data_IF_840631002006
#
_entry.id   IF_840631002006
#
_cell.length_a   1.000
_cell.length_b   1.000
_cell.length_c   1.000
_cell.angle_alpha   90.00
_cell.angle_beta   90.00
_cell.angle_gamma   90.00
#
_symmetry.space_group_name_H-M   'P 1'
#
loop_
_entity.id
_entity.type
_entity.pdbx_description
1 polymer ?
#
# COMPACT_ATOMS: atom_id res chain seq x y z
N UNK A 1 42.09 -6.90 -77.49
CA UNK A 1 40.77 -7.83 -77.05
C UNK A 1 41.01 -7.00 -75.53
N UNK A 2 39.78 -5.95 -75.53
CA UNK A 2 38.09 -5.95 -74.99
C UNK A 2 38.63 -6.19 -73.45
N UNK A 3 37.58 -5.11 -72.83
CA UNK A 3 36.84 -4.56 -72.45
C UNK A 3 37.08 -3.54 -71.37
N UNK A 4 36.18 -2.27 -71.66
CA UNK A 4 35.86 -1.47 -70.44
C UNK A 4 35.09 -1.98 -68.95
N UNK A 5 35.27 -1.54 -68.53
CA UNK A 5 34.43 -1.35 -67.11
C UNK A 5 34.37 0.22 -66.07
N UNK A 6 33.62 0.99 -66.07
CA UNK A 6 33.67 2.13 -65.43
C UNK A 6 32.78 2.27 -64.13
N UNK A 7 32.39 2.81 -63.24
CA UNK A 7 32.62 3.75 -61.92
C UNK A 7 31.91 3.04 -60.86
N UNK A 8 31.81 2.90 -59.48
CA UNK A 8 31.14 3.40 -58.28
C UNK A 8 31.65 3.65 -57.28
N UNK A 9 31.05 5.61 -57.49
CA UNK A 9 29.97 5.32 -56.33
C UNK A 9 29.99 5.34 -54.76
N UNK A 10 30.00 6.48 -54.03
CA UNK A 10 30.24 6.72 -52.82
C UNK A 10 28.69 6.49 -52.38
N UNK A 11 28.91 5.93 -51.19
CA UNK A 11 28.17 5.25 -50.54
C UNK A 11 28.07 6.05 -48.93
N UNK A 12 27.30 7.43 -48.60
CA UNK A 12 27.29 8.63 -48.00
C UNK A 12 26.72 7.33 -46.01
N UNK A 13 27.54 7.85 -45.05
CA UNK A 13 27.82 7.16 -43.80
C UNK A 13 25.72 7.30 -43.25
N UNK A 14 25.48 6.22 -42.54
CA UNK A 14 24.17 5.99 -42.06
C UNK A 14 24.32 6.66 -40.61
N UNK A 15 23.39 7.06 -39.61
CA UNK A 15 23.63 7.93 -38.29
C UNK A 15 23.42 6.57 -37.49
N UNK A 16 24.33 6.77 -36.32
CA UNK A 16 24.13 5.08 -35.10
C UNK A 16 22.76 5.34 -34.74
N UNK A 17 21.88 4.40 -35.02
CA UNK A 17 21.22 4.04 -34.33
C UNK A 17 21.40 3.72 -32.86
N UNK A 18 20.94 4.89 -31.99
CA UNK A 18 20.86 4.65 -30.43
C UNK A 18 19.99 3.85 -30.17
N UNK A 19 19.56 2.57 -30.34
CA UNK A 19 18.87 1.43 -29.38
C UNK A 19 19.45 1.74 -28.01
N UNK A 20 18.91 2.75 -27.23
CA UNK A 20 19.25 2.32 -25.90
C UNK A 20 17.94 1.70 -25.26
N UNK A 21 18.49 0.13 -25.57
CA UNK A 21 18.03 -0.87 -24.64
C UNK A 21 18.05 -0.45 -23.50
N UNK A 22 16.82 -0.29 -22.43
CA UNK A 22 16.79 0.17 -21.28
C UNK A 22 16.75 -1.48 -21.00
N UNK A 23 17.62 -1.91 -20.29
CA UNK A 23 18.42 -2.92 -19.85
C UNK A 23 17.35 -2.91 -18.40
N UNK A 24 15.75 -3.15 -18.55
CA UNK A 24 14.88 -3.78 -17.49
C UNK A 24 15.95 -4.30 -16.24
N UNK A 25 16.57 -3.88 -15.31
CA UNK A 25 17.61 -4.46 -14.38
C UNK A 25 16.61 -4.82 -13.24
N UNK A 26 16.82 -6.30 -13.39
CA UNK A 26 15.69 -6.99 -12.63
C UNK A 26 16.25 -6.58 -11.17
N UNK A 27 14.84 -6.30 -10.63
CA UNK A 27 15.10 -5.85 -9.32
C UNK A 27 14.97 -6.73 -8.29
N UNK A 28 15.66 -6.29 -7.16
CA UNK A 28 16.59 -7.32 -6.19
C UNK A 28 15.10 -7.42 -5.11
N UNK A 29 14.97 -8.92 -4.80
CA UNK A 29 13.67 -9.00 -3.62
C UNK A 29 13.82 -8.98 -2.11
N UNK A 30 13.13 -8.71 -1.10
CA UNK A 30 13.14 -8.97 -0.01
C UNK A 30 13.47 -9.92 0.26
N UNK A 31 13.81 -11.43 -0.10
CA UNK A 31 14.30 -12.19 0.21
C UNK A 31 15.66 -12.99 -0.32
N UNK A 32 16.03 -11.82 -1.44
CA UNK A 32 17.65 -11.72 -1.50
C UNK A 32 18.44 -11.19 -0.60
N UNK A 33 19.68 -11.73 -0.25
CA UNK A 33 21.07 -11.32 0.44
C UNK A 33 21.49 -10.62 -0.11
N UNK A 34 21.79 -9.79 -1.12
CA UNK A 34 22.00 -8.58 -1.94
C UNK A 34 20.58 -7.49 -1.15
N UNK A 35 19.65 -7.55 -0.60
CA UNK A 35 18.58 -6.66 -0.33
C UNK A 35 19.06 -5.76 0.45
N UNK A 36 19.53 -5.72 1.77
CA UNK A 36 19.78 -5.11 2.62
C UNK A 36 21.10 -4.00 2.44
N UNK A 37 21.59 -4.42 1.80
CA UNK A 37 23.00 -3.69 0.99
C UNK A 37 22.73 -2.92 -0.50
N UNK A 38 21.56 -3.03 -0.73
CA UNK A 38 20.90 -2.58 -1.94
C UNK A 38 20.14 -1.53 -1.49
N UNK A 39 19.26 -1.52 -0.27
CA UNK A 39 18.29 -0.74 0.48
C UNK A 39 19.17 0.13 1.34
N UNK A 40 20.08 0.18 1.85
CA UNK A 40 21.55 0.82 2.09
C UNK A 40 21.78 1.68 1.38
N UNK A 41 22.72 1.26 0.33
CA UNK A 41 22.69 2.41 -0.43
C UNK A 41 21.91 2.67 -1.37
N UNK A 42 20.45 2.78 -1.26
CA UNK A 42 19.33 3.35 -1.26
C UNK A 42 18.68 4.76 -0.06
N UNK A 43 19.91 4.27 1.21
CA UNK A 43 19.49 5.71 1.69
C UNK A 43 18.69 5.13 2.61
N UNK A 44 18.02 3.90 2.78
CA UNK A 44 17.19 3.29 4.02
C UNK A 44 17.96 2.81 4.83
N UNK A 45 17.78 3.68 5.79
CA UNK A 45 18.22 3.30 7.27
C UNK A 45 17.64 2.08 8.24
N UNK A 46 18.40 0.80 8.26
CA UNK A 46 18.18 -0.31 9.55
C UNK A 46 17.22 1.09 10.93
N UNK A 47 16.53 0.50 12.06
CA UNK A 47 16.58 1.36 13.04
C UNK A 47 17.57 1.54 13.65
N UNK A 48 18.58 0.54 13.80
CA UNK A 48 19.56 1.32 14.58
C UNK A 48 20.56 2.28 14.08
N UNK A 49 20.46 2.66 13.22
CA UNK A 49 20.69 4.02 11.88
C UNK A 49 19.78 4.77 12.17
N UNK A 50 18.57 5.08 13.13
CA UNK A 50 17.73 6.25 12.58
C UNK A 50 17.70 7.29 13.56
N UNK A 51 17.55 8.08 13.55
CA UNK A 51 16.97 9.15 14.12
C UNK A 51 15.62 9.07 15.01
N UNK A 52 15.30 9.30 15.65
CA UNK A 52 13.88 9.36 16.18
C UNK A 52 13.42 10.75 15.54
N UNK A 53 12.02 10.70 15.39
CA UNK A 53 10.99 12.05 14.82
C UNK A 53 11.26 12.88 15.71
N UNK A 54 11.21 14.44 15.27
CA UNK A 54 10.74 15.54 16.12
C UNK A 54 9.75 15.06 16.59
N UNK A 55 8.58 15.09 16.17
CA UNK A 55 6.92 14.18 17.24
C UNK A 55 7.09 13.34 17.81
N UNK A 56 8.33 12.39 18.25
CA UNK A 56 8.23 11.48 18.87
C UNK A 56 7.74 10.99 20.46
N UNK A 57 7.98 12.27 20.76
CA UNK A 57 6.74 12.54 22.20
C UNK A 57 5.30 12.08 21.93
N UNK A 58 4.69 12.94 20.71
CA UNK A 58 3.05 12.89 20.51
C UNK A 58 2.70 11.23 20.73
N UNK A 59 3.75 11.09 19.11
CA UNK A 59 3.93 9.78 19.16
C UNK A 59 3.51 8.85 19.83
N UNK A 60 4.49 8.54 21.35
CA UNK A 60 4.44 7.85 22.32
C UNK A 60 2.91 7.91 23.31
N UNK A 61 2.12 9.80 23.50
CA UNK A 61 1.20 9.76 24.00
C UNK A 61 0.01 8.98 23.30
N UNK A 62 -0.24 9.52 21.89
CA UNK A 62 -0.86 9.14 21.35
C UNK A 62 -0.85 6.91 21.23
N UNK A 63 -0.05 6.37 21.38
CA UNK A 63 0.16 5.24 21.19
C UNK A 63 -0.41 4.68 22.70
N UNK A 64 0.37 5.42 23.92
CA UNK A 64 -0.07 5.26 25.63
C UNK A 64 -1.57 5.76 25.92
N UNK A 65 -2.35 6.26 24.97
CA UNK A 65 -3.37 7.12 25.43
C UNK A 65 -4.78 5.92 25.75
N UNK A 66 -5.09 6.28 26.56
CA UNK A 66 -6.23 5.17 27.56
C UNK A 66 -7.80 5.49 26.53
N UNK A 67 -8.60 4.07 26.01
CA UNK A 67 -9.67 3.97 25.73
C UNK A 67 -10.88 3.57 26.65
N UNK A 68 -11.68 4.17 25.94
CA UNK A 68 -13.26 3.91 26.62
C UNK A 68 -13.44 2.40 26.15
N UNK A 69 -13.25 1.49 25.70
CA UNK A 69 -13.41 0.10 25.34
C UNK A 69 -12.80 -0.57 26.21
N UNK A 70 -13.33 -1.38 27.24
CA UNK A 70 -13.02 -2.21 28.02
C UNK A 70 -11.27 -3.57 27.48
N UNK A 71 -10.39 -3.73 28.19
CA UNK A 71 -9.10 -4.42 27.96
C UNK A 71 -9.75 -5.68 27.95
N UNK A 72 -9.48 -6.45 27.21
CA UNK A 72 -9.74 -7.94 27.00
C UNK A 72 -9.80 -8.68 28.39
N UNK A 73 -10.42 -9.35 29.04
CA UNK A 73 -10.92 -10.47 29.81
C UNK A 73 -9.29 -11.32 29.68
N UNK A 74 -9.20 -12.16 31.23
CA UNK A 74 -7.69 -13.02 30.72
C UNK A 74 -7.99 -14.28 30.22
N UNK A 75 -9.36 -14.50 30.03
CA UNK A 75 -9.41 -15.65 29.02
C UNK A 75 -9.24 -15.33 27.79
N UNK A 76 -9.61 -14.43 27.00
CA UNK A 76 -9.73 -13.61 25.48
C UNK A 76 -8.03 -14.13 25.75
N UNK A 77 -7.07 -13.88 26.62
CA UNK A 77 -6.06 -13.56 26.27
C UNK A 77 -4.87 -14.88 26.51
N UNK A 78 -5.56 -15.64 26.94
CA UNK A 78 -4.95 -17.20 26.88
C UNK A 78 -5.82 -17.75 26.19
N UNK A 79 -7.14 -17.68 25.23
CA UNK A 79 -7.46 -17.84 24.08
C UNK A 79 -6.30 -17.72 23.15
N UNK A 80 -6.34 -16.21 22.72
CA UNK A 80 -5.29 -15.69 22.09
C UNK A 80 -3.37 -16.31 22.14
N UNK A 81 -2.66 -16.76 23.51
CA UNK A 81 -1.66 -17.27 23.58
C UNK A 81 -1.78 -18.60 23.02
N UNK A 82 -2.58 -19.47 23.15
CA UNK A 82 -2.55 -20.82 22.85
C UNK A 82 -2.90 -20.78 21.09
N UNK A 83 -3.71 -20.10 20.41
CA UNK A 83 -4.23 -19.64 19.36
C UNK A 83 -2.20 -19.57 18.22
N UNK A 84 -2.16 -18.77 18.55
CA UNK A 84 -0.14 -17.98 18.47
C UNK A 84 0.68 -19.10 18.46
N UNK A 85 0.43 -20.03 19.67
CA UNK A 85 1.52 -21.10 19.78
C UNK A 85 1.08 -22.27 19.09
N UNK A 86 -0.22 -22.44 18.65
CA UNK A 86 -0.32 -23.30 17.35
C UNK A 86 0.10 -22.86 16.08
N UNK A 87 0.19 -21.68 15.54
CA UNK A 87 0.27 -21.40 14.60
C UNK A 87 1.72 -22.15 13.96
N UNK A 88 1.45 -22.80 12.96
CA UNK A 88 2.21 -23.87 12.51
C UNK A 88 3.20 -22.67 11.30
N UNK A 89 2.39 -21.37 10.99
CA UNK A 89 2.90 -21.02 9.47
C UNK A 89 2.56 -19.51 9.97
N UNK A 90 3.36 -18.51 8.65
CA UNK A 90 2.96 -17.08 8.92
C UNK A 90 1.49 -16.71 8.19
N UNK A 91 0.90 -17.54 7.61
CA UNK A 91 -0.66 -17.18 7.48
C UNK A 91 -1.57 -17.27 8.45
N UNK A 92 -1.42 -18.38 9.17
CA UNK A 92 -2.10 -18.80 10.17
C UNK A 92 -1.81 -17.29 11.29
N UNK A 93 -0.41 -17.06 11.29
CA UNK A 93 0.20 -15.87 12.33
C UNK A 93 -0.49 -14.71 12.09
N UNK A 94 -0.75 -14.35 10.51
CA UNK A 94 -1.58 -13.39 10.25
C UNK A 94 -2.88 -13.25 10.73
N UNK A 95 -3.34 -14.24 10.51
CA UNK A 95 -4.78 -14.76 11.32
C UNK A 95 -5.34 -13.98 12.36
N UNK A 96 -4.23 -14.82 13.25
CA UNK A 96 -4.37 -14.69 14.58
C UNK A 96 -4.03 -13.44 15.22
N UNK A 97 -3.38 -12.53 14.44
CA UNK A 97 -2.74 -11.41 15.10
C UNK A 97 -4.22 -10.15 14.69
N UNK A 98 -4.92 -10.60 13.30
CA UNK A 98 -5.96 -9.48 13.23
C UNK A 98 -7.10 -9.77 13.90
N UNK A 99 -7.32 -10.83 14.53
CA UNK A 99 -8.38 -10.69 15.28
C UNK A 99 -8.25 -9.53 16.56
N UNK A 100 -6.88 -8.96 17.19
CA UNK A 100 -6.65 -7.81 17.97
C UNK A 100 -7.00 -6.82 17.40
N UNK A 101 -7.06 -6.57 15.65
CA UNK A 101 -7.24 -5.45 15.70
C UNK A 101 -8.75 -4.86 15.44
N UNK A 102 -8.79 -3.58 15.40
CA UNK A 102 -9.89 -3.29 15.82
C UNK A 102 -10.68 -3.36 14.07
N UNK A 103 -11.95 -3.61 14.38
CA UNK A 103 -12.70 -3.75 12.69
C UNK A 103 -13.49 -2.03 12.62
N UNK A 104 -13.66 -1.68 11.55
CA UNK A 104 -14.40 -0.84 10.79
C UNK A 104 -15.86 -0.39 9.94
N UNK A 105 -16.61 0.08 10.00
CA UNK A 105 -17.78 0.25 9.06
C UNK A 105 -17.07 0.40 8.01
N UNK A 106 -18.14 0.32 6.89
CA UNK A 106 -17.83 0.16 5.43
C UNK A 106 -16.80 1.28 4.94
N UNK A 107 -15.95 1.50 4.17
CA UNK A 107 -15.58 2.44 3.49
C UNK A 107 -13.78 2.61 4.11
N UNK A 108 -13.75 1.94 4.75
CA UNK A 108 -12.19 1.76 5.65
C UNK A 108 -11.80 -0.11 5.14
N UNK A 109 -11.08 -0.41 3.88
CA UNK A 109 -10.86 -1.88 3.53
C UNK A 109 -9.75 -2.10 4.20
N UNK A 110 -9.89 -3.35 4.81
CA UNK A 110 -8.35 -3.97 5.05
C UNK A 110 -7.61 -4.81 3.57
N UNK A 111 -6.63 -5.04 3.72
CA UNK A 111 -5.70 -5.54 1.86
C UNK A 111 -4.77 -6.67 2.57
N UNK A 112 -4.49 -7.56 2.05
CA UNK A 112 -3.90 -8.65 2.27
C UNK A 112 -2.55 -8.56 1.66
N UNK A 113 -1.30 -9.00 1.78
CA UNK A 113 -0.36 -9.11 0.78
C UNK A 113 -0.61 -8.13 -0.75
N UNK A 114 -1.14 -6.63 -0.25
CA UNK A 114 -1.10 -5.87 -1.43
C UNK A 114 0.04 -5.20 -2.10
N UNK A 115 0.59 -4.99 -3.16
CA UNK A 115 1.94 -4.87 -3.36
C UNK A 115 1.40 -3.11 -3.87
N UNK A 116 2.70 -2.38 -2.88
CA UNK A 116 2.12 -0.92 -3.36
C UNK A 116 2.79 -0.38 -4.68
N UNK A 117 1.91 -0.65 -5.67
CA UNK A 117 3.08 -0.33 -6.90
C UNK A 117 2.23 1.02 -7.58
N UNK A 118 1.72 2.07 -6.58
CA UNK A 118 2.04 3.42 -7.00
C UNK A 118 2.80 4.67 -6.66
N UNK A 119 3.87 3.93 -5.88
CA UNK A 119 5.01 4.03 -6.29
C UNK A 119 6.25 4.54 -7.46
N UNK A 120 6.42 5.29 -8.13
CA UNK A 120 7.59 5.34 -9.42
C UNK A 120 8.56 4.88 -9.07
N UNK A 121 9.16 4.09 -9.97
CA UNK A 121 10.04 3.07 -10.18
C UNK A 121 10.84 3.91 -9.48
N UNK A 122 11.57 5.17 -10.14
CA UNK A 122 12.87 6.18 -10.34
C UNK A 122 12.43 6.98 -8.62
N UNK A 123 11.59 6.40 -7.45
CA UNK A 123 11.61 7.03 -6.21
C UNK A 123 13.32 6.47 -5.83
N UNK A 124 14.06 7.64 -5.20
CA UNK A 124 15.42 6.98 -4.54
C UNK A 124 15.15 5.46 -3.98
N UNK A 125 14.45 5.48 -2.86
CA UNK A 125 14.41 4.02 -2.27
C UNK A 125 14.09 2.60 -3.04
N UNK A 126 13.22 2.92 -4.20
CA UNK A 126 13.06 1.60 -4.69
C UNK A 126 14.32 1.52 -6.00
N UNK A 127 14.75 2.03 -5.79
CA UNK A 127 16.14 1.95 -6.72
C UNK A 127 16.79 0.26 -6.77
N UNK A 128 16.50 -0.33 -7.76
CA UNK A 128 17.03 -1.76 -8.11
C UNK A 128 16.06 -2.33 -6.68
N UNK A 129 15.01 -2.31 -5.53
CA UNK A 129 14.21 -3.22 -5.33
C UNK A 129 13.37 -3.30 -5.47
N UNK A 130 12.32 -4.39 -5.16
CA UNK A 130 10.83 -4.76 -5.88
C UNK A 130 9.80 -3.87 -4.80
N UNK A 131 9.07 -3.24 -4.97
CA UNK A 131 7.88 -2.56 -4.29
C UNK A 131 7.34 -3.35 -2.99
N UNK A 132 7.37 -2.08 -2.22
CA UNK A 132 6.99 -2.75 -0.73
C UNK A 132 5.15 -3.51 -0.98
N UNK A 133 5.28 -4.89 -0.68
CA UNK A 133 4.19 -5.37 -0.30
C UNK A 133 4.23 -5.94 1.51
N UNK A 134 3.61 -4.81 2.08
CA UNK A 134 3.02 -5.39 3.39
C UNK A 134 1.91 -6.89 3.64
N UNK A 135 2.31 -7.17 4.64
CA UNK A 135 1.18 -8.16 4.58
C UNK A 135 -0.02 -8.16 5.24
N UNK A 136 -0.13 -6.54 5.72
CA UNK A 136 -1.55 -6.41 6.08
C UNK A 136 -1.50 -4.57 5.73
N UNK A 137 -2.17 -4.19 5.27
CA UNK A 137 -2.85 -2.80 5.46
C UNK A 137 -4.10 -2.10 5.45
N UNK A 138 -4.35 -0.79 5.71
CA UNK A 138 -5.58 -0.83 5.88
C UNK A 138 -5.60 0.61 4.97
N UNK A 139 -6.80 1.17 5.05
CA UNK A 139 -7.36 2.61 4.65
C UNK A 139 -8.33 2.76 4.03
N UNK A 140 -8.86 4.26 3.10
CA UNK A 140 -10.17 4.46 2.58
C UNK A 140 -9.94 3.59 1.34
N UNK A 141 -11.33 3.55 0.94
CA UNK A 141 -11.51 2.96 -0.82
C UNK A 141 -11.48 4.38 -1.59
N UNK A 142 -10.37 3.77 -3.07
CA UNK A 142 -10.27 5.03 -3.49
C UNK A 142 -11.33 5.80 -4.09
N UNK A 143 -12.50 5.11 -4.02
CA UNK A 143 -13.73 5.88 -4.70
C UNK A 143 -13.99 6.99 -3.78
N UNK A 144 -13.15 7.03 -2.12
CA UNK A 144 -12.96 8.27 -1.32
C UNK A 144 -12.63 9.26 -1.69
N UNK A 145 -11.71 9.07 -2.38
CA UNK A 145 -10.56 10.28 -2.87
C UNK A 145 -9.89 10.52 -4.61
N UNK A 146 -11.09 10.55 -5.30
CA UNK A 146 -11.03 10.64 -6.74
C UNK A 146 -10.82 12.22 -6.69
N UNK A 147 -10.29 12.76 -7.97
CA UNK A 147 -8.72 12.92 -7.71
C UNK A 147 -7.55 13.95 -7.34
N UNK A 148 -6.36 13.29 -6.29
CA UNK A 148 -5.61 14.18 -6.16
C UNK A 148 -4.38 13.56 -6.01
N UNK A 149 -3.02 14.53 -6.22
CA UNK A 149 -1.44 13.97 -6.25
C UNK A 149 -1.31 14.36 -5.07
N UNK A 150 -0.10 13.56 -4.21
CA UNK A 150 1.02 13.83 -3.21
C UNK A 150 1.12 14.26 -2.08
N UNK A 151 2.48 14.34 -1.10
CA UNK A 151 2.58 13.24 -0.18
C UNK A 151 3.33 13.90 0.98
N UNK A 152 2.26 13.90 1.86
CA UNK A 152 2.86 14.30 3.31
C UNK A 152 2.40 13.53 3.80
N UNK A 153 1.91 11.89 3.49
CA UNK A 153 1.55 10.04 3.74
C UNK A 153 2.41 10.21 5.51
N UNK A 154 2.08 10.75 6.32
CA UNK A 154 2.64 9.58 7.46
C UNK A 154 2.87 8.60 8.12
N UNK A 155 3.88 7.84 7.56
CA UNK A 155 3.94 6.34 7.31
C UNK A 155 4.47 5.70 8.91
N UNK A 156 3.45 4.96 9.35
CA UNK A 156 3.24 4.07 10.73
C UNK A 156 3.21 2.36 10.18
N UNK A 157 4.10 1.51 10.67
CA UNK A 157 3.85 0.35 10.83
C UNK A 157 3.72 -0.84 12.02
N UNK A 158 3.77 -1.44 11.79
CA UNK A 158 3.77 -2.67 12.80
C UNK A 158 4.18 -3.87 12.71
N UNK A 159 5.38 -4.34 13.48
CA UNK A 159 5.71 -5.96 12.66
C UNK A 159 5.17 -6.94 13.59
N UNK A 160 5.21 -8.35 13.39
CA UNK A 160 4.80 -8.86 14.62
C UNK A 160 5.75 -10.57 14.43
N UNK A 161 6.27 -11.18 15.49
CA UNK A 161 6.20 -12.55 14.82
C UNK A 161 5.66 -13.21 15.87
N UNK A 162 4.44 -13.17 16.32
CA UNK A 162 3.43 -13.64 17.19
C UNK A 162 3.85 -13.84 18.66
N UNK A 163 4.75 -13.01 18.87
CA UNK A 163 5.45 -12.57 20.07
C UNK A 163 5.58 -11.29 20.78
N UNK A 164 6.30 -10.52 19.64
CA UNK A 164 6.26 -9.24 20.39
C UNK A 164 5.60 -8.17 19.14
N UNK A 165 4.70 -7.21 19.48
CA UNK A 165 4.79 -6.21 18.21
C UNK A 165 5.82 -5.06 18.40
N UNK A 166 6.16 -4.61 17.12
CA UNK A 166 7.16 -3.70 17.04
C UNK A 166 6.42 -2.52 16.80
N UNK A 167 6.25 -1.26 17.03
CA UNK A 167 5.70 -0.40 16.07
C UNK A 167 6.88 0.82 15.46
N UNK A 168 6.57 1.31 14.49
CA UNK A 168 7.57 1.99 13.59
C UNK A 168 6.96 2.89 12.86
N UNK A 169 7.72 4.33 12.99
CA UNK A 169 7.27 5.68 12.19
C UNK A 169 8.45 5.51 10.78
N UNK A 170 7.86 5.94 9.85
CA UNK A 170 9.02 6.07 8.95
C UNK A 170 9.08 7.24 8.18
N UNK A 171 9.84 7.76 7.79
CA UNK A 171 10.22 9.42 7.40
C UNK A 171 11.20 9.47 6.44
N UNK A 172 11.46 10.81 5.61
CA UNK A 172 12.22 11.26 4.59
C UNK A 172 13.10 12.49 5.01
N UNK A 173 14.17 12.27 5.04
CA UNK A 173 14.83 13.88 5.11
C UNK A 173 16.22 13.97 4.42
N UNK A 174 16.12 15.32 3.56
CA UNK A 174 17.37 15.27 2.90
C UNK A 174 18.27 15.22 3.80
N UNK A 175 19.85 15.23 3.51
CA UNK A 175 21.06 14.90 3.63
C UNK A 175 21.31 16.02 3.30
N UNK A 176 23.13 15.95 3.60
CA UNK A 176 24.03 17.75 3.44
C UNK A 176 24.31 17.55 2.14
N UNK A 177 24.46 15.57 1.62
CA UNK A 177 24.82 15.91 0.46
C UNK A 177 23.74 16.18 -1.11
N UNK A 178 22.11 16.21 -0.37
CA UNK A 178 21.04 16.57 -1.15
C UNK A 178 20.48 15.26 -1.61
N UNK A 179 21.39 14.48 -1.13
CA UNK A 179 20.53 12.44 -1.27
C UNK A 179 19.08 13.01 0.06
N UNK A 180 18.04 11.92 -0.48
CA UNK A 180 17.04 12.07 1.00
C UNK A 180 17.36 10.83 1.91
N UNK A 181 17.86 10.64 2.54
CA UNK A 181 17.81 9.09 3.37
C UNK A 181 16.29 8.76 4.22
N UNK A 182 16.11 7.60 3.98
CA UNK A 182 14.85 7.18 4.63
C UNK A 182 14.85 6.51 6.39
N UNK A 183 14.22 6.93 7.70
CA UNK A 183 14.83 6.61 8.36
C UNK A 183 13.27 5.48 9.05
N UNK A 184 14.06 4.10 9.50
CA UNK A 184 12.67 3.86 10.20
C UNK A 184 12.68 3.44 11.41
N UNK A 185 11.70 4.15 12.45
CA UNK A 185 12.82 4.76 14.22
C UNK A 185 11.67 3.72 14.90
N UNK A 186 12.10 2.57 15.36
CA UNK A 186 11.12 1.78 16.32
C UNK A 186 10.39 2.54 17.58
N UNK A 187 9.65 3.36 17.78
CA UNK A 187 9.02 4.21 18.94
C UNK A 187 8.64 3.33 19.84
N UNK A 188 7.93 1.96 19.50
CA UNK A 188 7.42 1.03 20.67
C UNK A 188 7.26 -0.41 20.55
N UNK A 189 7.42 -1.14 21.50
CA UNK A 189 7.22 -2.41 21.43
C UNK A 189 6.20 -2.98 22.47
N UNK A 190 5.47 -4.23 22.80
CA UNK A 190 4.84 -4.91 23.44
C UNK A 190 5.37 -5.87 22.97
N UNK A 191 5.40 -7.02 23.94
CA UNK A 191 4.97 -8.19 24.35
C UNK A 191 3.71 -8.87 24.52
N UNK A 192 3.23 -9.22 23.15
CA UNK A 192 1.74 -9.93 22.95
C UNK A 192 1.64 -11.50 24.01
N UNK A 193 2.78 -11.89 24.08
CA UNK A 193 2.42 -13.34 24.45
C UNK A 193 2.81 -14.25 25.96
N UNK A 194 3.90 -13.47 26.05
CA UNK A 194 4.30 -13.95 27.57
C UNK A 194 3.66 -13.23 28.69
N UNK A 195 3.00 -12.24 28.27
CA UNK A 195 2.18 -11.09 29.64
C UNK A 195 1.10 -10.94 29.32
N UNK A 196 -0.12 -10.99 30.03
CA UNK A 196 -1.49 -9.93 29.76
C UNK A 196 -1.68 -8.97 29.86
N UNK A 197 -0.77 -7.86 30.65
CA UNK A 197 -0.15 -6.73 30.89
C UNK A 197 0.28 -6.45 28.82
N UNK A 198 1.06 -6.98 28.50
CA UNK A 198 1.90 -6.54 27.16
C UNK A 198 1.55 -7.44 26.27
N UNK A 199 -0.30 -8.04 26.56
CA UNK A 199 -1.13 -7.81 25.31
C UNK A 199 -2.35 -7.13 25.55
N UNK A 200 -2.61 -6.14 26.72
CA UNK A 200 -3.41 -5.21 26.63
C UNK A 200 -2.71 -4.00 26.25
N UNK A 201 -1.51 -3.71 26.32
CA UNK A 201 -0.34 -2.96 25.75
C UNK A 201 -0.56 -2.91 24.15
N UNK A 202 -0.04 -3.99 23.86
CA UNK A 202 -0.09 -3.94 22.22
C UNK A 202 -1.06 -3.93 21.58
N UNK A 203 -2.18 -4.49 22.30
CA UNK A 203 -3.70 -4.61 21.35
C UNK A 203 -4.07 -2.82 21.65
N UNK A 204 -3.60 -2.19 23.17
CA UNK A 204 -4.20 -1.05 22.56
C UNK A 204 -3.43 0.18 21.64
N UNK A 205 -2.13 -0.16 21.98
CA UNK A 205 -1.19 0.68 20.99
C UNK A 205 -1.86 0.38 19.24
N UNK A 206 -2.21 -0.73 18.80
CA UNK A 206 -2.66 -1.06 17.50
C UNK A 206 -3.70 -0.17 17.34
N UNK A 207 -4.93 -0.67 18.24
CA UNK A 207 -6.26 -0.11 18.26
C UNK A 207 -5.90 1.82 18.10
N UNK A 208 -5.16 2.45 18.92
CA UNK A 208 -4.87 3.67 19.00
C UNK A 208 -4.00 4.13 17.51
N UNK A 209 -3.28 3.81 17.50
CA UNK A 209 -2.77 3.91 15.64
C UNK A 209 -3.62 3.62 14.63
N UNK A 210 -4.41 2.51 14.70
CA UNK A 210 -5.49 2.35 13.49
C UNK A 210 -6.46 3.52 13.71
N UNK A 211 -6.47 4.33 14.61
CA UNK A 211 -7.96 4.71 15.22
C UNK A 211 -7.04 6.58 14.49
N UNK A 212 -5.90 6.54 14.79
CA UNK A 212 -5.01 7.80 14.03
C UNK A 212 -4.85 7.61 12.88
N UNK A 213 -4.68 6.56 12.12
CA UNK A 213 -4.71 6.49 10.74
C UNK A 213 -6.04 6.87 10.29
N UNK A 214 -7.05 6.55 10.59
CA UNK A 214 -8.08 6.41 10.56
C UNK A 214 -8.55 7.81 9.93
N UNK A 215 -8.13 8.98 11.49
CA UNK A 215 -8.35 9.93 11.35
C UNK A 215 -7.53 11.50 10.99
N UNK A 216 -6.46 10.86 10.26
CA UNK A 216 -5.65 11.60 9.64
C UNK A 216 -6.00 11.39 8.28
N UNK A 217 -6.70 9.98 7.87
CA UNK A 217 -7.00 9.84 6.23
C UNK A 217 -8.64 10.71 6.35
N UNK A 218 -9.26 10.96 7.29
CA UNK A 218 -10.65 11.89 7.18
C UNK A 218 -10.13 13.31 6.57
N UNK A 219 -9.36 14.09 7.16
CA UNK A 219 -9.06 15.14 7.31
C UNK A 219 -8.65 15.60 5.86
N UNK A 220 -7.78 14.67 4.61
CA UNK A 220 -7.27 15.28 3.18
C UNK A 220 -9.02 15.17 2.59
N UNK A 221 -9.69 14.15 2.87
CA UNK A 221 -10.86 13.24 2.47
C UNK A 221 -11.87 14.82 2.70
N UNK A 222 -12.30 15.07 3.69
CA UNK A 222 -13.24 15.85 4.06
C UNK A 222 -13.14 17.58 3.33
N UNK A 223 -11.37 17.73 3.32
CA UNK A 223 -11.37 18.96 2.45
C UNK A 223 -11.66 18.81 1.34
N UNK A 224 -11.01 17.80 0.55
CA UNK A 224 -11.48 17.63 -0.65
C UNK A 224 -12.62 17.52 -1.38
N UNK A 225 -13.51 16.92 -0.72
CA UNK A 225 -14.96 16.98 -0.80
C UNK A 225 -15.23 18.18 -1.06
N UNK A 226 -14.92 19.05 -0.07
CA UNK A 226 -15.54 20.93 -0.03
C UNK A 226 -15.34 21.64 -0.86
N UNK A 227 -13.44 21.09 -1.49
CA UNK A 227 -13.27 21.92 -2.78
C UNK A 227 -13.89 21.50 -3.55
N UNK A 228 -14.32 20.30 -4.14
CA UNK A 228 -15.23 20.23 -5.15
C UNK A 228 -16.56 20.37 -4.89
N UNK A 229 -17.44 20.73 -3.76
CA UNK A 229 -18.84 21.38 -3.37
C UNK A 229 -18.15 22.54 -4.30
N UNK A 230 -17.45 23.69 -3.40
CA UNK A 230 -17.16 25.12 -3.79
C UNK A 230 -16.79 25.23 -4.97
N UNK A 231 -16.33 24.13 -6.04
CA UNK A 231 -16.23 24.48 -7.18
C UNK A 231 -17.33 24.41 -8.28
N UNK A 232 -18.20 23.34 -7.91
CA UNK A 232 -19.53 22.79 -8.45
C UNK A 232 -20.80 23.87 -8.64
N UNK A 233 -20.47 24.37 -7.03
CA UNK A 233 -20.80 26.03 -6.50
C UNK A 233 -20.42 26.70 -7.45
N UNK A 234 -19.69 27.10 -7.49
CA UNK A 234 -18.96 28.13 -8.36
C UNK A 234 -19.03 28.31 -10.10
N UNK A 235 -19.68 27.40 -10.21
CA UNK A 235 -19.47 26.72 -11.84
C UNK A 235 -20.85 27.37 -12.41
N UNK A 236 -21.87 27.51 -11.69
CA UNK A 236 -23.24 28.39 -11.93
C UNK A 236 -24.00 26.94 -12.81
N UNK A 237 -25.40 26.96 -12.79
CA UNK A 237 -26.12 25.76 -13.62
C UNK A 237 -25.64 26.63 -14.92
N UNK A 238 -25.51 25.87 -15.76
CA UNK A 238 -25.28 25.95 -17.43
C UNK A 238 -26.88 26.35 -17.93
N UNK A 239 -27.32 28.11 -18.04
CA UNK A 239 -28.14 28.05 -18.70
C UNK A 239 -28.62 27.19 -20.01
N UNK A 240 -29.94 26.44 -19.38
CA UNK A 240 -30.72 25.95 -20.83
C UNK A 240 -30.86 27.10 -21.40
N UNK A 241 -29.93 27.03 -22.75
CA UNK A 241 -29.79 27.67 -23.68
C UNK A 241 -31.40 27.09 -24.54
N UNK A 242 -31.68 28.28 -25.51
CA UNK A 242 -33.57 27.98 -25.60
C UNK A 242 -33.27 26.87 -26.76
N UNK A 243 -34.49 25.74 -26.69
CA UNK A 243 -34.59 24.22 -27.09
C UNK A 243 -34.03 25.11 -28.84
N UNK A 244 -33.17 24.11 -29.19
CA UNK A 244 -32.98 24.56 -30.78
C UNK A 244 -34.27 23.79 -31.64
N UNK A 245 -34.41 24.13 -32.93
CA UNK A 245 -35.97 23.71 -33.66
C UNK A 245 -35.33 22.72 -33.99
N UNK A 246 -35.90 21.06 -33.48
CA UNK A 246 -35.99 19.67 -33.97
C UNK A 246 -36.38 19.90 -35.32
N UNK A 247 -35.76 19.66 -36.06
CA UNK A 247 -35.70 19.54 -38.07
C UNK A 247 -36.31 17.91 -37.93
N UNK A 248 -37.88 17.84 -38.52
CA UNK A 248 -38.58 16.40 -38.97
C UNK A 248 -37.53 15.45 -38.53
N UNK A 249 -37.98 14.35 -37.69
CA UNK A 249 -38.33 12.97 -37.82
C UNK A 249 -38.51 12.45 -36.40
N UNK A 250 -40.03 11.08 -37.53
CA UNK A 250 -40.75 10.63 -36.82
C UNK A 250 -40.13 9.81 -35.63
N UNK A 251 -40.76 10.46 -34.35
CA UNK A 251 -40.48 9.25 -32.93
C UNK A 251 -41.35 7.78 -33.56
N UNK A 252 -40.13 6.90 -32.92
CA UNK A 252 -41.10 5.49 -32.94
C UNK A 252 -42.48 5.41 -31.66
N UNK A 253 -43.10 4.50 -32.31
CA UNK A 253 -44.11 4.58 -31.12
C UNK A 253 -43.82 3.87 -29.63
N UNK A 254 -44.30 4.44 -28.79
CA UNK A 254 -44.27 3.41 -27.37
C UNK A 254 -45.41 2.32 -27.37
N UNK A 255 -44.86 1.07 -26.91
CA UNK A 255 -45.03 -0.21 -26.19
C UNK A 255 -45.34 -0.07 -24.92
N UNK A 256 -45.50 0.49 -24.03
CA UNK A 256 -45.69 0.33 -22.57
C UNK A 256 -45.80 -1.82 -22.13
N UNK A 257 -44.72 -1.69 -21.60
CA UNK A 257 -45.07 -3.06 -20.57
C UNK A 257 -44.82 -3.27 -19.34
N UNK A 258 -45.43 -2.51 -18.20
CA UNK A 258 -45.64 -3.00 -17.06
C UNK A 258 -45.28 -4.01 -16.50
N UNK A 259 -43.96 -4.68 -15.73
CA UNK A 259 -43.40 -5.94 -15.14
C UNK A 259 -42.13 -5.25 -14.32
N UNK A 260 -42.49 -5.26 -13.07
CA UNK A 260 -42.64 -5.85 -11.47
C UNK A 260 -41.46 -6.89 -11.26
N UNK A 261 -40.25 -6.13 -10.24
CA UNK A 261 -39.58 -6.46 -9.15
C UNK A 261 -38.56 -7.48 -9.77
N UNK A 262 -37.61 -6.41 -8.86
CA UNK A 262 -36.24 -7.28 -8.11
C UNK A 262 -35.40 -7.85 -9.32
N UNK A 263 -34.10 -7.33 -9.24
CA UNK A 263 -33.26 -7.83 -9.66
C UNK A 263 -32.20 -8.87 -8.90
N UNK A 264 -31.75 -9.96 -9.14
CA UNK A 264 -30.97 -10.88 -9.52
C UNK A 264 -30.08 -10.67 -8.20
N UNK A 265 -29.62 -11.52 -7.15
CA UNK A 265 -28.79 -12.13 -6.68
C UNK A 265 -27.20 -12.01 -7.68
N UNK A 266 -26.46 -11.47 -7.30
CA UNK A 266 -25.00 -11.83 -8.03
C UNK A 266 -24.61 -12.68 -7.49
N UNK A 267 -24.41 -13.95 -6.92
CA UNK A 267 -23.26 -14.86 -6.88
C UNK A 267 -22.18 -14.65 -7.35
N UNK A 268 -21.22 -14.09 -6.71
CA UNK A 268 -19.77 -14.11 -6.86
C UNK A 268 -18.78 -15.51 -6.88
N UNK A 269 -18.91 -15.83 -8.18
CA UNK A 269 -18.05 -17.05 -8.33
C UNK A 269 -16.67 -16.89 -7.53
N UNK A 270 -16.02 -17.44 -7.02
CA UNK A 270 -14.64 -17.74 -6.50
C UNK A 270 -14.39 -18.53 -7.24
N UNK A 271 -13.40 -17.61 -7.89
CA UNK A 271 -12.33 -18.16 -9.10
C UNK A 271 -11.06 -18.36 -7.87
N UNK A 272 -10.73 -19.81 -7.67
CA UNK A 272 -9.42 -20.01 -7.12
C UNK A 272 -8.75 -20.29 -8.07
N UNK A 273 -7.44 -19.04 -7.54
CA UNK A 273 -6.31 -19.06 -8.45
C UNK A 273 -5.38 -20.72 -7.85
N UNK A 274 -4.89 -21.11 -9.17
CA UNK A 274 -3.96 -22.23 -9.04
C UNK A 274 -2.88 -22.21 -7.55
N UNK A 275 -2.44 -22.11 -6.50
CA UNK A 275 -1.40 -22.89 -6.21
C UNK A 275 -0.49 -23.00 -6.69
N UNK A 276 1.10 -22.50 -6.98
CA UNK A 276 1.92 -23.15 -7.05
C UNK A 276 2.65 -23.80 -6.39
N UNK A 277 3.02 -24.57 -6.21
CA UNK A 277 3.83 -25.71 -5.30
C UNK A 277 5.34 -25.37 -5.79
N UNK A 278 5.98 -24.86 -4.43
CA UNK A 278 6.88 -24.80 -4.32
C UNK A 278 8.14 -25.83 -4.30
N UNK A 279 9.04 -25.16 -5.28
CA UNK A 279 9.98 -26.32 -5.85
C UNK A 279 10.81 -26.62 -4.60
N UNK A 280 10.92 -27.86 -5.02
CA UNK A 280 11.62 -28.82 -4.23
C UNK A 280 13.16 -28.05 -3.01
N UNK A 281 13.82 -27.98 -1.88
CA UNK A 281 14.67 -27.64 -1.69
C UNK A 281 16.51 -28.61 -2.77
N UNK A 282 16.94 -28.03 -3.22
CA UNK A 282 18.43 -28.81 -3.71
C UNK A 282 19.15 -28.99 -2.74
N UNK A 283 19.21 -30.34 -2.05
CA UNK A 283 20.30 -30.68 -1.10
C UNK A 283 21.40 -31.38 -2.12
N UNK A 284 22.71 -30.86 -2.04
CA UNK A 284 23.78 -31.59 -2.63
C UNK A 284 25.17 -30.84 -1.82
N UNK A 285 25.76 -31.40 -0.88
CA UNK A 285 26.76 -31.08 -0.02
C UNK A 285 27.84 -31.01 -1.75
N UNK A 286 28.66 -30.47 -1.31
CA UNK A 286 30.04 -30.20 -2.13
C UNK A 286 31.06 -31.11 -1.00
N UNK A 287 31.49 -32.25 -1.12
CA UNK A 287 33.01 -32.42 -0.67
C UNK A 287 33.93 -32.00 -1.14
#
# INVERSE_FOLDING_TARGET
MGKKKGPNKASASAPPESTSESIATKATSTTSSGFAIQAYKNGILEPRYSKPTTNLKEIHEQCARSRIAASPIELVYEDYVDRVRGAVNKATMVVEVNRILKEYPKGYKRAFSQAFTAFPKDVGFNNGLSALQPDFAEGLEMQEYDPFPGPDGKVRTFTTDGTSLNFCTHYAVPSEDGTIKYHQYQYASANVKDTHQGHKDGRRGLRNEQQHAREQSYAPRDQLKEHWKQRRSALGPIPEGPPIPVSGMEPPVATNTDGDKDEDEASYEVVEQPYQPTPPASSRPEY
#
